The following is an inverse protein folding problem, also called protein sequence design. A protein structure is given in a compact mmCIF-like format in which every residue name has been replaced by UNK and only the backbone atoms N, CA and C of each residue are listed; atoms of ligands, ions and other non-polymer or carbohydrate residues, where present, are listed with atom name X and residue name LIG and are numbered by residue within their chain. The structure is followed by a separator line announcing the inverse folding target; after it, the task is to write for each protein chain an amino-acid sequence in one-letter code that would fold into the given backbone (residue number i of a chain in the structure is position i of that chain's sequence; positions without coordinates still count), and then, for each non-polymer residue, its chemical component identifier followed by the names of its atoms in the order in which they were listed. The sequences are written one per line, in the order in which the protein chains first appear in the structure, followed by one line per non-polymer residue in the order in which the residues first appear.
data_IF_439503759607
#
_entry.id   IF_439503759607
#
_cell.length_a   1.000
_cell.length_b   1.000
_cell.length_c   1.000
_cell.angle_alpha   90.00
_cell.angle_beta   90.00
_cell.angle_gamma   90.00
#
_symmetry.space_group_name_H-M   'P 1'
#
loop_
_entity.id
_entity.type
_entity.pdbx_description
1 polymer ?
#
# COMPACT_ATOMS: atom_id res chain seq x y z
N UNK A 1 2.36 -8.46 -15.89
CA UNK A 1 3.95 -8.09 -15.28
C UNK A 1 3.14 -8.11 -13.67
N UNK A 2 3.80 -9.17 -12.81
CA UNK A 2 3.41 -9.17 -11.25
C UNK A 2 4.69 -8.80 -10.16
N UNK A 3 4.29 -7.53 -9.70
CA UNK A 3 5.47 -7.39 -8.64
C UNK A 3 5.09 -7.38 -7.11
N UNK A 4 6.27 -7.84 -6.47
CA UNK A 4 5.67 -7.39 -4.85
C UNK A 4 7.08 -6.64 -4.49
N UNK A 5 6.46 -6.07 -3.32
CA UNK A 5 8.00 -5.71 -2.74
C UNK A 5 7.30 -5.13 -0.59
N UNK A 6 8.09 -5.17 0.34
CA UNK A 6 7.67 -4.70 1.53
C UNK A 6 7.46 -3.08 1.60
N UNK A 7 6.78 -2.76 2.11
CA UNK A 7 6.84 -1.08 2.52
C UNK A 7 7.68 -0.82 3.70
N UNK A 8 8.30 -0.13 4.21
CA UNK A 8 8.98 0.17 5.41
C UNK A 8 8.68 1.63 5.61
N UNK A 9 8.50 1.79 7.11
CA UNK A 9 8.26 3.04 7.87
C UNK A 9 9.46 3.24 9.06
N UNK A 10 9.95 4.55 9.46
CA UNK A 10 10.44 4.36 10.33
C UNK A 10 9.32 5.17 11.50
N UNK A 11 9.41 4.79 12.65
CA UNK A 11 8.29 4.94 13.57
C UNK A 11 9.00 6.16 14.46
N UNK A 12 7.64 6.84 15.18
CA UNK A 12 7.97 8.48 15.57
C UNK A 12 8.72 8.18 16.80
N UNK A 13 10.33 8.47 17.03
CA UNK A 13 11.11 8.66 18.20
C UNK A 13 12.15 6.87 17.24
N UNK A 14 12.08 6.73 16.60
CA UNK A 14 12.94 5.63 16.23
C UNK A 14 13.79 6.17 14.80
N UNK A 15 14.98 5.36 14.59
CA UNK A 15 15.87 5.58 13.63
C UNK A 15 16.07 4.24 12.44
N UNK A 16 15.68 2.83 12.91
CA UNK A 16 15.35 1.82 12.43
C UNK A 16 13.71 1.86 11.85
N UNK A 17 14.34 0.59 10.14
CA UNK A 17 12.82 0.31 9.25
C UNK A 17 12.20 0.23 10.34
N UNK A 18 11.09 -0.07 9.90
CA UNK A 18 10.26 -0.93 10.64
C UNK A 18 9.22 -1.89 9.33
N UNK A 19 9.27 -2.74 9.06
CA UNK A 19 8.11 -3.15 7.84
C UNK A 19 6.61 -3.26 8.56
N UNK A 20 5.90 -2.25 7.71
CA UNK A 20 4.60 -1.79 7.82
C UNK A 20 3.28 -3.12 7.08
N UNK A 21 4.14 -3.34 6.29
CA UNK A 21 3.19 -4.35 5.57
C UNK A 21 4.26 -4.50 3.76
N UNK A 22 2.72 -5.41 3.38
CA UNK A 22 3.55 -6.29 1.53
C UNK A 22 2.35 -5.67 0.90
N UNK A 23 3.36 -4.80 -0.17
CA UNK A 23 2.64 -4.26 -1.57
C UNK A 23 2.49 -5.59 -2.91
N UNK A 24 1.50 -5.77 -3.57
CA UNK A 24 1.35 -6.77 -4.74
C UNK A 24 0.87 -5.80 -5.58
N UNK A 25 1.49 -5.87 -6.82
CA UNK A 25 0.87 -4.96 -8.06
C UNK A 25 0.24 -6.24 -9.04
N UNK A 26 -0.71 -6.86 -9.09
CA UNK A 26 -1.24 -7.69 -10.43
C UNK A 26 -2.09 -7.31 -11.37
N UNK A 27 -2.00 -8.23 -12.30
CA UNK A 27 -3.15 -7.33 -13.47
C UNK A 27 -4.05 -8.52 -13.54
N UNK A 28 -5.22 -8.32 -12.78
CA UNK A 28 -6.39 -9.10 -12.53
C UNK A 28 -7.25 -9.39 -13.87
N UNK A 29 -7.30 -8.80 -14.87
CA UNK A 29 -7.98 -8.53 -16.01
C UNK A 29 -6.87 -7.69 -17.22
N UNK A 30 -6.87 -8.35 -18.54
CA UNK A 30 -6.63 -8.04 -19.52
C UNK A 30 -6.23 -6.28 -19.46
N UNK A 31 -5.18 -5.68 -19.20
CA UNK A 31 -5.08 -3.63 -19.23
C UNK A 31 -5.31 -3.34 -17.96
N UNK A 32 -6.02 -4.12 -17.18
CA UNK A 32 -6.16 -3.02 -15.68
C UNK A 32 -5.50 -3.53 -14.39
N UNK A 33 -4.02 -2.63 -14.07
CA UNK A 33 -3.39 -3.19 -12.94
C UNK A 33 -4.16 -2.70 -11.60
N UNK A 34 -4.00 -3.59 -10.57
CA UNK A 34 -4.67 -3.66 -9.56
C UNK A 34 -3.63 -4.06 -8.38
N UNK A 35 -3.33 -2.99 -7.88
CA UNK A 35 -2.09 -2.74 -6.38
C UNK A 35 -2.87 -3.07 -5.11
N UNK A 36 -2.25 -3.99 -4.34
CA UNK A 36 -3.26 -4.87 -3.29
C UNK A 36 -2.07 -3.86 -1.84
N UNK A 37 -2.88 -3.44 -1.06
CA UNK A 37 -1.59 -3.60 0.27
C UNK A 37 -2.19 -4.05 1.83
N UNK A 38 -1.84 -4.98 2.52
CA UNK A 38 -1.84 -5.24 3.90
C UNK A 38 -0.79 -5.06 4.35
N UNK A 39 -1.06 -4.51 5.94
CA UNK A 39 -0.78 -4.54 6.77
C UNK A 39 -0.19 -5.63 7.35
N UNK A 40 1.23 -5.45 8.32
CA UNK A 40 1.99 -7.07 8.67
C UNK A 40 1.16 -7.05 10.38
N UNK A 41 0.52 -8.30 10.63
CA UNK A 41 0.23 -8.70 11.76
C UNK A 41 0.86 -8.22 12.94
N UNK A 42 2.28 -8.66 12.79
CA UNK A 42 3.16 -7.61 13.66
C UNK A 42 3.44 -5.87 13.65
N UNK A 43 2.83 -5.80 12.89
CA UNK A 43 3.37 -3.74 12.75
C UNK A 43 1.55 -3.41 13.52
N UNK A 44 0.90 -4.00 13.05
CA UNK A 44 -1.05 -3.83 13.73
C UNK A 44 -0.80 -4.48 14.85
N UNK A 45 -0.07 -4.98 15.69
CA UNK A 45 0.10 -5.23 17.03
C UNK A 45 1.23 -3.96 17.79
N UNK A 46 1.59 -3.30 17.04
CA UNK A 46 2.32 -2.77 17.76
C UNK A 46 1.81 -1.24 18.61
N UNK A 47 2.44 -0.72 19.93
CA UNK A 47 1.82 0.62 20.57
C UNK A 47 1.60 1.28 19.67
N UNK A 48 2.41 1.82 19.40
CA UNK A 48 3.53 3.35 18.64
C UNK A 48 2.90 2.99 16.85
N UNK A 49 2.15 1.66 16.53
CA UNK A 49 1.76 1.59 15.19
C UNK A 49 1.47 2.89 14.50
N UNK A 50 1.58 3.67 13.26
CA UNK A 50 1.16 4.48 12.96
C UNK A 50 0.66 3.92 11.34
N UNK A 51 -0.22 4.61 10.82
CA UNK A 51 -0.72 4.61 9.37
C UNK A 51 0.07 4.65 8.13
N UNK A 52 0.02 4.22 7.27
CA UNK A 52 1.35 4.99 6.26
C UNK A 52 0.57 6.26 5.53
N UNK A 53 -0.49 6.66 5.43
CA UNK A 53 -1.45 7.55 5.23
C UNK A 53 -2.75 7.43 6.17
N UNK A 54 -3.08 8.21 6.50
CA UNK A 54 -3.83 7.99 7.78
C UNK A 54 -5.40 8.44 7.19
N UNK A 55 -5.43 8.54 6.41
CA UNK A 55 -6.96 8.96 5.16
C UNK A 55 -7.13 7.49 4.76
N UNK A 56 -6.29 7.33 3.51
CA UNK A 56 -6.70 6.23 2.65
C UNK A 56 -6.69 4.69 2.90
N UNK A 57 -5.60 4.60 4.40
CA UNK A 57 -4.87 3.44 4.48
C UNK A 57 -4.62 3.26 5.68
N UNK A 58 -6.04 3.68 6.54
CA UNK A 58 -5.77 3.20 7.89
C UNK A 58 -5.87 1.70 8.88
N UNK A 59 -5.23 2.05 10.10
CA UNK A 59 -4.69 0.77 10.39
C UNK A 59 -5.67 -0.34 10.80
N UNK A 60 -5.68 -0.91 9.62
CA UNK A 60 -6.64 -2.46 9.82
C UNK A 60 -5.98 -4.09 9.25
N UNK A 61 -7.23 -5.12 9.38
CA UNK A 61 -6.99 -6.03 8.92
C UNK A 61 -7.53 -6.13 7.64
N UNK A 62 -7.53 -5.61 6.99
CA UNK A 62 -8.62 -5.49 5.82
C UNK A 62 -6.91 -5.56 5.00
N UNK A 63 -7.76 -5.26 3.43
CA UNK A 63 -6.75 -5.34 2.19
C UNK A 63 -7.26 -3.92 1.64
N UNK A 64 -6.63 -3.21 0.97
CA UNK A 64 -6.84 -2.36 0.57
C UNK A 64 -6.47 -2.11 -0.80
N UNK A 65 -6.89 -2.03 -1.88
CA UNK A 65 -7.20 -2.40 -2.99
C UNK A 65 -7.26 -0.45 -3.93
N UNK A 66 -6.00 -0.91 -4.38
CA UNK A 66 -6.25 0.60 -5.88
C UNK A 66 -6.25 0.03 -7.34
N UNK A 67 -7.33 0.93 -7.81
CA UNK A 67 -7.15 0.31 -9.39
C UNK A 67 -7.18 1.83 -9.78
N UNK A 68 -5.96 1.76 -10.98
CA UNK A 68 -5.67 2.98 -11.91
C UNK A 68 -6.59 2.49 -12.69
N UNK A 69 -7.57 3.62 -12.63
CA UNK A 69 -8.35 3.70 -14.40
C UNK A 69 -7.09 4.64 -14.97
N UNK A 70 -7.02 4.00 -16.42
CA UNK A 70 -6.79 4.79 -17.28
C UNK A 70 -7.51 6.00 -18.01
N UNK A 71 -7.43 6.89 -17.84
CA UNK A 71 -8.33 7.92 -18.70
C UNK A 71 -7.49 8.80 -19.48
N UNK A 72 -7.57 8.17 -20.73
CA UNK A 72 -7.68 8.86 -22.00
C UNK A 72 -7.42 10.49 -22.08
N UNK A 73 -7.39 11.13 -20.61
CA UNK A 73 -7.65 12.80 -20.90
C UNK A 73 -6.44 13.34 -22.31
N UNK A 74 -7.30 13.58 -23.68
CA UNK A 74 -6.39 14.07 -24.56
C UNK A 74 -6.09 15.17 -23.73
N UNK A 75 -4.92 15.64 -23.87
CA UNK A 75 -4.88 17.45 -23.24
C UNK A 75 -3.48 17.72 -24.57
N UNK A 76 -4.53 17.95 -25.47
CA UNK A 76 -3.92 18.59 -26.67
C UNK A 76 -3.93 20.48 -25.63
N UNK A 77 -2.58 20.56 -25.90
CA UNK A 77 -2.03 22.24 -26.09
C UNK A 77 -1.47 22.39 -27.26
#
# INVERSE_FOLDING_TARGET
MNGECFVYIVLPGETGFTTAGRFVLSADRPGLPTGRFVYGRSYLARLEAVPIDPIELGLTTEIFETRRRWISRNYSV
#
